data_IF_430432947633
#
_entry.id   IF_430432947633
#
_cell.length_a   1.000
_cell.length_b   1.000
_cell.length_c   1.000
_cell.angle_alpha   90.00
_cell.angle_beta   90.00
_cell.angle_gamma   90.00
#
_symmetry.space_group_name_H-M   'P 1'
#
loop_
_entity.id
_entity.type
_entity.pdbx_description
1 polymer ?
#
# COMPACT_ATOMS: atom_id res chain seq x y z
N UNK A 1 26.44 -9.04 -12.76
CA UNK A 1 25.49 -9.22 -13.65
C UNK A 1 24.69 -8.62 -12.85
N UNK A 2 23.80 -7.47 -13.47
CA UNK A 2 22.32 -7.19 -12.94
C UNK A 2 21.42 -8.55 -13.24
N UNK A 3 20.84 -9.41 -12.19
CA UNK A 3 20.13 -10.44 -12.52
C UNK A 3 19.06 -9.71 -13.36
N UNK A 4 17.88 -11.16 -13.68
CA UNK A 4 17.10 -10.55 -14.68
C UNK A 4 15.69 -10.70 -13.21
N UNK A 5 14.73 -9.48 -13.97
CA UNK A 5 13.99 -9.18 -12.78
C UNK A 5 13.32 -10.33 -12.47
N UNK A 6 12.79 -10.63 -11.03
CA UNK A 6 12.06 -11.99 -11.01
C UNK A 6 10.97 -12.29 -11.24
N UNK A 7 9.94 -11.77 -11.95
CA UNK A 7 8.82 -11.40 -12.46
C UNK A 7 8.99 -11.58 -14.00
N UNK A 8 10.10 -12.04 -14.35
CA UNK A 8 10.32 -10.86 -16.18
C UNK A 8 9.27 -12.62 -16.48
N UNK A 9 9.06 -12.33 -17.79
CA UNK A 9 7.70 -13.81 -18.50
C UNK A 9 6.53 -13.26 -17.72
N UNK A 10 6.33 -13.00 -16.36
CA UNK A 10 4.91 -13.21 -15.99
C UNK A 10 4.03 -12.19 -16.47
N UNK A 11 2.83 -12.47 -17.13
CA UNK A 11 1.85 -11.46 -17.71
C UNK A 11 0.88 -11.66 -16.66
N UNK A 12 0.04 -10.12 -16.33
CA UNK A 12 -0.89 -10.36 -15.14
C UNK A 12 -2.13 -9.08 -15.71
N UNK A 13 -2.90 -9.59 -15.85
CA UNK A 13 -4.34 -8.82 -16.42
C UNK A 13 -4.91 -8.25 -15.26
N UNK A 14 -4.81 -6.52 -15.21
CA UNK A 14 -4.83 -5.75 -14.06
C UNK A 14 -6.54 -4.80 -14.31
N UNK A 15 -7.74 -5.09 -13.79
CA UNK A 15 -9.01 -4.48 -13.87
C UNK A 15 -8.78 -3.93 -12.56
N UNK A 16 -7.76 -3.38 -11.62
CA UNK A 16 -8.19 -2.85 -10.57
C UNK A 16 -7.94 -0.71 -11.05
N UNK A 17 -8.62 -0.70 -9.67
CA UNK A 17 -8.67 1.13 -9.73
C UNK A 17 -8.39 2.03 -8.60
N UNK A 18 -8.26 2.79 -8.76
CA UNK A 18 -8.09 3.65 -7.30
C UNK A 18 -6.31 3.17 -6.62
N UNK A 19 -6.23 2.54 -5.12
CA UNK A 19 -5.19 2.62 -4.40
C UNK A 19 -4.68 1.20 -4.58
N UNK A 20 -5.64 0.46 -3.79
CA UNK A 20 -5.11 -1.51 -3.37
C UNK A 20 -4.80 -1.80 -4.04
N UNK A 21 -5.33 -2.06 -5.67
CA UNK A 21 -5.29 -3.45 -6.57
C UNK A 21 -3.90 -2.74 -7.29
N UNK A 22 -4.08 -1.39 -7.86
CA UNK A 22 -3.17 -0.48 -8.34
C UNK A 22 -1.79 -0.78 -7.86
N UNK A 23 -1.63 -0.60 -6.97
CA UNK A 23 -0.28 -0.37 -5.81
C UNK A 23 0.42 -1.92 -5.97
N UNK A 24 -0.62 -2.96 -6.27
CA UNK A 24 -0.32 -4.31 -5.96
C UNK A 24 0.48 -4.53 -7.40
N UNK A 25 -0.30 -4.75 -8.33
CA UNK A 25 0.00 -4.41 -9.57
C UNK A 25 1.17 -3.44 -10.25
N UNK A 26 1.48 -2.58 -9.63
CA UNK A 26 2.35 -1.72 -9.53
C UNK A 26 4.27 -2.26 -8.86
N UNK A 27 3.50 -2.56 -7.41
CA UNK A 27 4.73 -3.82 -7.38
C UNK A 27 5.66 -4.64 -8.34
N UNK A 28 4.50 -5.54 -8.42
CA UNK A 28 4.28 -6.99 -9.52
C UNK A 28 5.44 -6.29 -11.09
N UNK A 29 4.77 -4.93 -11.28
CA UNK A 29 6.07 -4.02 -12.62
C UNK A 29 7.31 -3.93 -12.21
N UNK A 30 7.15 -3.43 -11.00
CA UNK A 30 9.16 -2.93 -10.33
C UNK A 30 9.39 -4.38 -10.30
N UNK A 31 8.84 -5.61 -10.41
CA UNK A 31 9.88 -6.56 -9.94
C UNK A 31 10.13 -7.54 -11.90
N UNK A 32 9.40 -6.96 -12.61
CA UNK A 32 9.38 -7.24 -14.28
C UNK A 32 8.42 -7.87 -14.68
N UNK A 33 7.04 -8.16 -14.33
CA UNK A 33 5.59 -8.54 -14.63
C UNK A 33 5.22 -7.48 -16.19
N UNK A 34 4.91 -8.43 -16.60
CA UNK A 34 3.91 -7.58 -18.24
C UNK A 34 2.49 -7.25 -17.13
N UNK A 35 2.18 -6.19 -17.28
CA UNK A 35 1.07 -5.88 -16.44
C UNK A 35 0.01 -4.82 -17.87
N UNK A 36 -1.07 -5.62 -17.96
CA UNK A 36 -2.05 -5.19 -18.63
C UNK A 36 -2.81 -4.44 -17.92
N UNK A 37 -3.61 -2.94 -17.84
CA UNK A 37 -4.48 -2.35 -16.97
C UNK A 37 -5.47 -2.61 -17.71
N UNK A 38 -6.76 -3.17 -17.79
CA UNK A 38 -7.79 -2.98 -18.31
C UNK A 38 -8.93 -1.83 -17.79
N UNK A 39 -9.10 -1.43 -18.66
CA UNK A 39 -9.59 0.15 -18.60
C UNK A 39 -11.23 0.40 -19.58
N UNK A 40 -12.19 1.23 -18.57
CA UNK A 40 -13.34 1.63 -18.90
C UNK A 40 -12.97 2.87 -20.39
N UNK A 41 -13.65 2.63 -21.26
CA UNK A 41 -13.75 3.59 -22.42
C UNK A 41 -14.09 4.69 -22.01
N UNK A 42 -13.74 6.06 -22.64
CA UNK A 42 -13.33 7.25 -22.31
C UNK A 42 -13.34 7.88 -20.88
N UNK A 43 -13.15 7.25 -19.71
CA UNK A 43 -13.70 7.01 -18.33
C UNK A 43 -12.01 6.69 -18.06
N UNK A 44 -12.11 5.50 -18.03
CA UNK A 44 -10.63 5.01 -17.14
C UNK A 44 -10.93 4.80 -15.63
N UNK A 45 -9.65 4.58 -15.35
CA UNK A 45 -9.67 4.94 -13.71
C UNK A 45 -9.42 6.06 -12.90
N UNK A 46 -10.45 6.41 -12.25
CA UNK A 46 -11.19 7.63 -11.86
C UNK A 46 -9.59 8.74 -11.25
N UNK A 47 -8.39 7.76 -10.94
CA UNK A 47 -7.92 8.46 -10.25
C UNK A 47 -7.04 9.25 -11.23
N UNK A 48 -7.12 8.89 -13.11
CA UNK A 48 -6.52 9.67 -14.15
C UNK A 48 -7.05 11.19 -13.89
N UNK A 49 -8.05 11.53 -13.49
CA UNK A 49 -8.83 12.97 -13.09
C UNK A 49 -9.33 13.46 -14.34
N UNK A 50 -9.61 14.28 -14.46
CA UNK A 50 -10.46 15.33 -15.92
C UNK A 50 -9.38 15.61 -16.99
N UNK A 51 -8.05 15.75 -16.67
CA UNK A 51 -7.34 15.82 -17.64
C UNK A 51 -6.81 14.42 -18.71
N UNK A 52 -7.53 13.26 -17.80
CA UNK A 52 -6.71 11.99 -18.29
C UNK A 52 -5.00 11.54 -17.89
N UNK A 53 -4.78 12.46 -16.97
CA UNK A 53 -3.41 12.12 -16.09
C UNK A 53 -3.07 12.67 -14.42
N UNK A 54 -2.99 12.36 -14.18
CA UNK A 54 -2.22 12.84 -12.76
C UNK A 54 -1.01 12.38 -12.35
N UNK A 55 -0.34 12.99 -11.41
CA UNK A 55 0.87 12.34 -10.69
C UNK A 55 0.43 11.17 -9.69
N UNK A 56 -0.76 11.09 -9.52
CA UNK A 56 -1.37 10.11 -8.30
C UNK A 56 -1.52 8.79 -9.23
N UNK A 57 -2.14 9.14 -10.39
CA UNK A 57 -2.35 8.08 -11.48
C UNK A 57 -1.07 7.46 -11.39
N UNK A 58 -0.27 8.40 -12.06
CA UNK A 58 1.31 8.10 -12.80
C UNK A 58 1.84 6.88 -11.42
N UNK A 59 1.63 7.31 -9.92
CA UNK A 59 2.59 7.02 -9.14
C UNK A 59 1.90 5.57 -8.83
N UNK A 60 0.91 5.29 -8.81
CA UNK A 60 0.39 3.69 -8.74
C UNK A 60 0.34 2.93 -10.30
N UNK A 61 0.38 3.39 -11.26
CA UNK A 61 0.23 2.98 -12.46
C UNK A 61 1.83 2.98 -13.39
N UNK A 62 2.59 3.76 -13.27
CA UNK A 62 3.81 3.49 -13.79
C UNK A 62 4.33 2.31 -14.65
N UNK A 63 4.28 2.08 -15.59
CA UNK A 63 4.91 0.59 -16.21
C UNK A 63 3.71 0.19 -16.46
N UNK A 64 3.20 0.22 -16.61
CA UNK A 64 1.56 -0.64 -17.10
C UNK A 64 1.06 -0.48 -18.35
N UNK A 65 0.73 -1.41 -19.32
CA UNK A 65 0.60 -1.29 -20.19
C UNK A 65 -0.84 -0.84 -20.27
N UNK A 66 -1.60 -0.15 -20.84
CA UNK A 66 -3.13 0.64 -20.62
C UNK A 66 -3.82 0.36 -22.04
N UNK A 67 -5.25 -0.58 -21.86
CA UNK A 67 -5.79 -0.83 -22.83
C UNK A 67 -7.28 -0.66 -22.50
N UNK A 68 -8.17 0.06 -23.37
CA UNK A 68 -9.44 0.31 -23.32
C UNK A 68 -10.75 0.19 -23.68
N UNK A 69 -11.10 -0.80 -22.92
CA UNK A 69 -11.98 -1.91 -23.53
C UNK A 69 -13.59 -1.98 -23.00
N UNK A 70 -14.80 -2.21 -23.52
CA UNK A 70 -16.37 -1.85 -22.98
C UNK A 70 -16.55 -3.46 -22.61
N UNK A 71 -15.90 -4.09 -21.15
CA UNK A 71 -16.69 -4.86 -20.47
C UNK A 71 -18.02 -5.16 -20.60
N UNK A 72 -18.89 -4.48 -21.11
CA UNK A 72 -20.52 -4.37 -21.40
C UNK A 72 -21.07 -5.05 -22.39
N UNK A 73 -20.34 -5.34 -23.37
CA UNK A 73 -19.99 -5.60 -24.51
C UNK A 73 -19.71 -6.91 -25.04
N UNK A 74 -20.77 -8.13 -25.13
CA UNK A 74 -20.38 -9.69 -25.53
C UNK A 74 -18.57 -9.88 -26.34
N UNK A 75 -18.48 -8.97 -27.07
CA UNK A 75 -17.56 -8.91 -28.26
C UNK A 75 -16.02 -8.12 -27.38
N UNK A 76 -16.42 -7.63 -26.07
CA UNK A 76 -14.93 -7.10 -24.83
C UNK A 76 -14.99 -8.19 -23.96
N UNK A 77 -16.24 -8.54 -23.56
CA UNK A 77 -16.10 -9.24 -22.15
C UNK A 77 -14.73 -10.67 -23.26
N UNK A 78 -15.71 -11.39 -24.56
CA UNK A 78 -14.89 -12.70 -25.45
C UNK A 78 -13.10 -12.02 -25.59
N UNK A 79 -13.02 -11.07 -25.64
CA UNK A 79 -11.91 -10.46 -26.04
C UNK A 79 -10.60 -10.35 -25.10
N UNK A 80 -11.34 -9.65 -23.87
CA UNK A 80 -10.46 -10.08 -22.15
C UNK A 80 -10.62 -11.63 -22.06
N UNK A 81 -11.57 -12.33 -21.74
CA UNK A 81 -11.03 -13.55 -21.61
C UNK A 81 -10.29 -14.43 -22.40
N UNK A 82 -10.16 -14.23 -23.52
CA UNK A 82 -8.65 -14.88 -24.65
C UNK A 82 -7.55 -13.69 -23.86
N UNK A 83 -7.46 -12.92 -23.57
CA UNK A 83 -6.00 -12.01 -22.57
C UNK A 83 -6.13 -12.91 -21.48
N UNK A 84 -7.06 -13.06 -20.78
CA UNK A 84 -6.29 -14.20 -19.48
C UNK A 84 -6.20 -15.50 -19.93
N UNK A 85 -6.32 -16.11 -21.04
CA UNK A 85 -6.24 -17.25 -21.34
C UNK A 85 -4.70 -17.76 -21.38
N UNK A 86 -3.65 -16.33 -21.65
CA UNK A 86 -2.07 -16.35 -21.38
C UNK A 86 -1.73 -15.84 -20.50
N UNK A 87 -2.69 -15.25 -19.43
CA UNK A 87 -2.20 -14.22 -17.99
C UNK A 87 -1.74 -15.89 -17.04
N UNK A 88 -1.07 -15.11 -16.02
CA UNK A 88 -0.47 -15.80 -14.94
C UNK A 88 -1.32 -15.43 -14.12
N UNK A 89 -1.78 -14.07 -13.93
CA UNK A 89 -2.30 -13.62 -12.62
C UNK A 89 -3.57 -12.70 -13.04
N UNK A 90 -4.66 -12.41 -12.58
CA UNK A 90 -5.43 -11.49 -12.72
C UNK A 90 -5.27 -10.99 -11.15
N UNK A 91 -5.93 -9.80 -11.18
CA UNK A 91 -5.73 -8.77 -10.31
C UNK A 91 -6.87 -7.96 -10.58
N UNK A 92 -7.94 -7.33 -9.73
CA UNK A 92 -9.59 -7.16 -9.06
C UNK A 92 -9.51 -6.49 -8.08
N UNK A 93 -10.12 -5.41 -8.20
CA UNK A 93 -10.73 -4.95 -6.73
C UNK A 93 -12.11 -4.28 -7.01
N UNK A 94 -13.20 -5.16 -7.70
CA UNK A 94 -14.34 -4.68 -7.92
C UNK A 94 -15.26 -5.01 -6.79
N UNK A 95 -16.35 -4.63 -6.94
CA UNK A 95 -17.39 -5.15 -5.23
C UNK A 95 -17.69 -6.47 -5.94
N UNK A 96 -17.20 -7.76 -4.71
CA UNK A 96 -17.94 -9.27 -5.08
C UNK A 96 -19.19 -9.15 -6.18
N UNK A 97 -18.95 -10.09 -7.27
CA UNK A 97 -19.80 -10.23 -8.18
C UNK A 97 -19.90 -9.44 -9.32
N UNK A 98 -19.39 -8.44 -9.30
CA UNK A 98 -19.43 -7.69 -10.90
C UNK A 98 -18.65 -8.62 -11.89
N UNK A 99 -17.39 -9.07 -11.44
CA UNK A 99 -16.97 -9.55 -12.06
C UNK A 99 -17.75 -11.08 -12.70
N UNK A 100 -18.28 -11.74 -12.02
CA UNK A 100 -18.88 -12.83 -12.05
C UNK A 100 -20.17 -12.37 -13.50
N UNK A 101 -20.63 -11.53 -13.19
CA UNK A 101 -21.47 -10.64 -13.98
C UNK A 101 -20.81 -10.18 -15.68
N UNK A 102 -19.53 -10.42 -15.86
CA UNK A 102 -18.93 -10.51 -17.16
C UNK A 102 -18.43 -11.63 -17.05
N UNK A 103 -18.31 -12.98 -16.76
CA UNK A 103 -17.87 -14.04 -17.20
C UNK A 103 -16.36 -14.42 -16.55
N UNK A 104 -15.89 -13.17 -16.03
CA UNK A 104 -14.70 -12.99 -15.68
C UNK A 104 -13.59 -13.04 -14.13
N UNK A 105 -15.02 -13.87 -13.98
CA UNK A 105 -14.11 -14.21 -12.10
C UNK A 105 -13.69 -15.12 -12.27
N UNK A 106 -13.26 -15.62 -11.06
CA UNK A 106 -12.19 -17.07 -10.86
C UNK A 106 -13.09 -18.30 -10.78
N UNK A 107 -14.52 -18.64 -10.46
CA UNK A 107 -15.03 -19.46 -10.99
C UNK A 107 -15.45 -19.63 -12.44
N UNK A 108 -15.23 -18.16 -13.20
CA UNK A 108 -16.05 -18.51 -14.83
C UNK A 108 -14.82 -19.18 -15.47
N UNK A 109 -13.04 -19.12 -14.80
CA UNK A 109 -12.10 -19.28 -15.39
C UNK A 109 -11.15 -20.31 -15.23
N UNK A 110 -11.13 -20.82 -13.68
CA UNK A 110 -10.18 -22.17 -13.27
C UNK A 110 -10.45 -23.09 -14.29
N UNK A 111 -11.28 -23.45 -14.76
CA UNK A 111 -11.71 -24.65 -15.42
C UNK A 111 -10.55 -24.54 -17.27
N UNK A 112 -10.48 -23.56 -17.53
CA UNK A 112 -9.77 -22.52 -18.94
C UNK A 112 -8.63 -22.43 -18.31
N UNK A 113 -8.06 -22.42 -17.33
CA UNK A 113 -6.84 -21.45 -16.76
C UNK A 113 -6.39 -22.36 -15.07
N UNK A 114 -6.10 -23.77 -14.96
CA UNK A 114 -5.96 -24.16 -13.59
C UNK A 114 -4.67 -23.71 -13.19
N UNK A 115 -4.10 -23.02 -13.47
CA UNK A 115 -2.82 -22.36 -13.22
C UNK A 115 -2.85 -20.99 -13.00
N UNK A 116 -4.14 -20.53 -13.15
CA UNK A 116 -4.80 -18.95 -12.69
C UNK A 116 -4.50 -18.49 -11.25
N UNK A 117 -3.51 -18.04 -11.12
CA UNK A 117 -3.51 -16.77 -9.65
C UNK A 117 -4.46 -15.69 -9.79
N UNK A 118 -5.79 -15.86 -9.02
CA UNK A 118 -6.59 -14.95 -8.91
C UNK A 118 -6.45 -14.24 -7.82
N UNK A 119 -6.41 -12.68 -8.08
CA UNK A 119 -6.56 -11.92 -6.95
C UNK A 119 -7.55 -11.16 -6.89
N UNK A 120 -8.37 -11.49 -5.82
CA UNK A 120 -9.38 -10.37 -4.95
C UNK A 120 -9.27 -9.87 -3.77
N UNK A 121 -8.86 -8.27 -4.14
CA UNK A 121 -9.02 -7.26 -2.67
C UNK A 121 -10.66 -6.46 -2.70
N UNK A 122 -10.80 -6.34 -1.83
CA UNK A 122 -12.63 -6.27 -1.63
C UNK A 122 -12.34 -5.93 0.09
N UNK A 123 -13.54 -4.50 0.42
CA UNK A 123 -14.00 -4.16 1.40
C UNK A 123 -13.55 -5.24 2.77
N UNK A 124 -14.73 -6.10 2.65
CA UNK A 124 -14.76 -6.96 3.71
C UNK A 124 -14.60 -8.11 3.15
N UNK A 125 -14.00 -8.78 2.18
CA UNK A 125 -13.46 -10.36 1.86
C UNK A 125 -15.25 -10.50 0.48
N UNK A 126 -14.65 -11.79 -0.19
CA UNK A 126 -15.59 -12.31 -1.59
C UNK A 126 -16.65 -13.32 -0.33
N UNK A 127 -16.84 -13.49 0.89
CA UNK A 127 -18.16 -13.90 2.12
C UNK A 127 -18.12 -13.64 3.21
N UNK A 128 -19.48 -13.60 3.70
CA UNK A 128 -20.37 -13.27 4.45
C UNK A 128 -20.73 -12.08 4.13
N UNK A 129 -21.69 -11.80 5.54
CA UNK A 129 -23.26 -10.70 5.51
C UNK A 129 -22.68 -9.60 4.57
N UNK A 130 -21.53 -8.91 4.68
CA UNK A 130 -21.00 -7.52 4.57
C UNK A 130 -20.70 -7.35 2.72
N UNK A 131 -20.52 -8.70 2.31
CA UNK A 131 -20.13 -8.84 1.02
C UNK A 131 -20.46 -7.69 -0.30
N UNK A 132 -21.47 -7.50 -0.30
CA UNK A 132 -21.97 -6.67 -1.41
C UNK A 132 -21.88 -5.10 -0.85
N UNK A 133 -21.20 -4.85 0.05
CA UNK A 133 -20.90 -3.18 0.77
C UNK A 133 -19.98 -2.73 -0.02
N UNK A 134 -20.33 -1.33 -0.75
CA UNK A 134 -19.03 -0.65 -0.96
C UNK A 134 -18.03 -0.23 -0.19
N UNK A 135 -16.91 -0.14 -0.62
CA UNK A 135 -16.03 0.20 0.65
C UNK A 135 -15.14 1.36 -0.62
N UNK A 136 -14.58 2.39 0.59
CA UNK A 136 -13.22 2.68 0.75
C UNK A 136 -12.63 2.51 1.62
N UNK A 137 -11.21 2.96 1.77
CA UNK A 137 -10.37 2.93 2.77
C UNK A 137 -10.89 3.29 4.03
N UNK A 138 -11.18 5.16 3.87
CA UNK A 138 -12.25 5.10 5.60
C UNK A 138 -13.49 4.60 5.67
N UNK A 139 -13.97 4.18 4.70
CA UNK A 139 -15.32 3.21 5.39
C UNK A 139 -14.52 1.63 6.22
N UNK A 140 -13.47 0.94 5.54
CA UNK A 140 -13.27 0.25 6.22
C UNK A 140 -11.94 0.43 7.79
N UNK A 141 -11.48 1.70 7.52
CA UNK A 141 -11.31 2.18 8.50
C UNK A 141 -12.14 2.20 9.86
N UNK A 142 -12.89 2.93 9.46
CA UNK A 142 -14.17 2.90 10.53
C UNK A 142 -14.91 1.54 11.00
N UNK A 143 -14.91 0.37 10.27
CA UNK A 143 -15.75 -0.56 10.36
C UNK A 143 -14.61 -1.90 10.70
N UNK A 144 -13.48 -1.47 10.85
CA UNK A 144 -12.29 -2.09 11.23
C UNK A 144 -11.76 -2.16 13.15
N UNK A 145 -12.28 -1.24 13.76
CA UNK A 145 -12.17 -0.80 14.97
C UNK A 145 -10.63 0.07 14.87
N UNK A 146 -9.91 0.74 13.87
CA UNK A 146 -9.06 0.99 14.14
C UNK A 146 -9.22 2.37 14.23
N UNK A 147 -9.94 3.42 13.72
CA UNK A 147 -10.25 5.01 14.16
C UNK A 147 -10.68 4.79 15.55
N UNK A 148 -11.26 3.86 16.18
CA UNK A 148 -11.55 4.27 17.79
C UNK A 148 -10.50 3.73 18.07
N UNK A 149 -9.44 2.68 17.83
CA UNK A 149 -8.13 2.82 18.98
C UNK A 149 -7.35 3.88 18.57
N UNK A 150 -7.34 4.10 17.36
CA UNK A 150 -6.85 5.09 17.04
C UNK A 150 -7.09 6.99 18.01
N UNK A 151 -8.26 6.97 17.85
CA UNK A 151 -8.72 8.02 18.41
C UNK A 151 -8.69 8.22 20.03
N UNK A 152 -8.92 6.94 20.58
CA UNK A 152 -8.46 6.75 21.86
C UNK A 152 -7.13 6.96 22.01
N UNK A 153 -6.39 6.93 20.96
CA UNK A 153 -4.27 6.79 21.34
C UNK A 153 -4.18 8.59 21.72
N UNK A 154 -5.11 9.23 21.11
CA UNK A 154 -4.87 11.09 21.18
C UNK A 154 -5.26 10.98 22.10
N UNK A 155 -6.35 10.60 23.29
CA UNK A 155 -6.83 11.17 24.36
C UNK A 155 -8.36 11.77 23.93
N UNK A 156 -8.55 11.33 22.78
CA UNK A 156 -9.87 11.78 22.23
C UNK A 156 -11.35 10.56 21.82
N UNK A 157 -10.93 9.12 23.23
CA UNK A 157 -12.26 8.98 22.46
C UNK A 157 -13.34 9.49 22.11
N UNK A 158 -13.90 9.83 23.09
CA UNK A 158 -15.42 10.52 23.04
C UNK A 158 -15.22 11.69 21.92
N UNK A 159 -14.79 12.07 21.50
CA UNK A 159 -15.14 13.21 20.40
C UNK A 159 -15.24 12.63 18.72
N UNK A 160 -15.49 13.67 17.94
CA UNK A 160 -15.88 13.30 17.06
C UNK A 160 -14.54 12.67 15.64
N UNK A 161 -14.83 11.41 15.46
CA UNK A 161 -13.40 10.64 14.88
C UNK A 161 -12.80 11.70 13.82
N UNK A 162 -11.53 11.61 13.52
CA UNK A 162 -10.88 12.37 12.96
C UNK A 162 -10.84 12.15 10.78
N UNK A 163 -11.35 13.35 10.33
CA UNK A 163 -11.38 13.35 8.88
C UNK A 163 -9.76 12.49 8.35
N UNK A 164 -9.98 11.19 7.51
CA UNK A 164 -9.29 10.65 6.98
C UNK A 164 -8.66 11.22 5.60
N UNK A 165 -7.83 11.62 5.10
CA UNK A 165 -6.81 11.72 3.92
C UNK A 165 -5.83 10.65 3.14
N UNK A 166 -5.38 9.65 4.77
CA UNK A 166 -4.34 8.79 4.26
C UNK A 166 -5.39 7.26 4.15
N UNK A 167 -4.78 6.53 3.31
CA UNK A 167 -5.43 5.79 2.42
C UNK A 167 -5.04 4.61 3.45
N UNK A 168 -4.37 4.27 4.29
CA UNK A 168 -3.75 2.81 5.12
C UNK A 168 -4.40 1.62 4.48
N UNK A 169 -5.45 1.51 4.57
CA UNK A 169 -5.93 0.05 3.97
C UNK A 169 -5.89 -0.48 2.91
N UNK A 170 -6.01 0.89 1.39
CA UNK A 170 -5.71 0.65 0.00
C UNK A 170 -4.72 0.21 0.13
N UNK A 171 -3.04 0.91 0.93
CA UNK A 171 -1.54 0.40 0.81
C UNK A 171 -1.29 -0.70 1.67
N UNK A 172 -1.78 -0.67 2.76
CA UNK A 172 -1.73 -2.39 3.57
C UNK A 172 -2.26 -3.56 2.79
N UNK A 173 -3.12 -3.62 2.76
CA UNK A 173 -3.93 -4.44 1.91
C UNK A 173 -3.46 -5.02 0.63
N UNK A 174 -2.68 -3.66 -0.41
CA UNK A 174 -2.13 -3.52 -1.59
C UNK A 174 -1.21 -4.48 -1.38
N UNK A 175 -0.23 -4.74 -0.56
CA UNK A 175 0.93 -4.71 -0.20
C UNK A 175 1.20 -6.16 0.39
N UNK A 176 0.02 -6.26 1.20
CA UNK A 176 -0.12 -7.59 1.53
C UNK A 176 -0.56 -8.74 0.43
N UNK A 177 -1.50 -8.46 -0.42
CA UNK A 177 -1.67 -8.75 -1.97
C UNK A 177 -0.69 -9.14 -2.81
N UNK A 178 0.39 -8.38 -2.46
CA UNK A 178 1.60 -8.35 -3.35
C UNK A 178 2.23 -9.69 -2.93
N UNK A 179 2.30 -9.77 -1.22
CA UNK A 179 2.87 -10.86 -0.63
C UNK A 179 2.36 -12.51 -1.02
N UNK A 180 1.06 -11.64 -0.63
CA UNK A 180 0.16 -13.53 -1.00
C UNK A 180 0.52 -14.23 -2.51
N UNK A 181 0.37 -13.20 -3.69
CA UNK A 181 0.82 -13.13 -4.61
C UNK A 181 1.91 -14.06 -5.10
N UNK A 182 3.34 -13.87 -4.14
CA UNK A 182 4.31 -14.61 -4.44
C UNK A 182 4.06 -15.69 -3.70
N UNK A 183 3.36 -15.88 -2.83
CA UNK A 183 3.19 -16.85 -1.97
C UNK A 183 2.60 -18.03 -3.28
N UNK A 184 1.22 -17.67 -3.67
CA UNK A 184 0.29 -18.47 -4.69
C UNK A 184 1.55 -19.19 -5.79
N UNK A 185 2.36 -18.06 -6.52
CA UNK A 185 3.31 -18.09 -7.32
C UNK A 185 4.37 -19.16 -7.17
N UNK A 186 4.75 -19.51 -5.56
CA UNK A 186 5.40 -20.40 -5.02
C UNK A 186 4.59 -21.57 -5.26
N UNK A 187 3.48 -21.57 -4.71
CA UNK A 187 2.37 -22.48 -4.88
C UNK A 187 2.30 -23.31 -6.05
N UNK A 188 1.90 -22.45 -7.15
CA UNK A 188 1.90 -23.27 -8.66
C UNK A 188 3.17 -24.07 -8.89
N UNK A 189 4.45 -23.14 -8.57
CA UNK A 189 5.62 -23.80 -9.06
C UNK A 189 5.84 -25.09 -7.88
N UNK A 190 5.25 -25.32 -7.18
CA UNK A 190 5.59 -26.76 -6.40
C UNK A 190 4.21 -27.85 -6.65
N UNK A 191 3.26 -27.44 -7.18
CA UNK A 191 2.14 -28.47 -7.23
C UNK A 191 1.50 -28.36 -8.49
N UNK A 192 1.49 -27.45 -9.78
CA UNK A 192 0.69 -26.92 -10.99
C UNK A 192 -0.81 -26.79 -10.26
N UNK A 193 -0.96 -26.20 -9.97
CA UNK A 193 -2.57 -25.75 -9.91
C UNK A 193 -2.50 -24.02 -9.33
N UNK A 194 -3.23 -22.79 -9.32
CA UNK A 194 -3.42 -21.97 -9.45
C UNK A 194 -4.20 -21.55 -8.24
N UNK A 195 -4.52 -20.47 -8.08
CA UNK A 195 -5.29 -20.43 -6.60
C UNK A 195 -5.98 -19.05 -6.58
N UNK A 196 -7.29 -18.81 -6.22
CA UNK A 196 -8.01 -18.09 -5.76
C UNK A 196 -7.35 -17.30 -4.27
N UNK A 197 -6.87 -15.69 -4.46
CA UNK A 197 -6.65 -14.87 -3.27
C UNK A 197 -7.95 -13.73 -3.02
N UNK A 198 -8.28 -14.42 -1.74
CA UNK A 198 -9.36 -13.50 -1.38
C UNK A 198 -8.59 -12.33 -0.06
N UNK A 199 -8.60 -11.39 -0.65
CA UNK A 199 -8.12 -10.27 0.52
C UNK A 199 -9.11 -9.44 0.98
N UNK A 200 -9.24 -8.90 2.05
CA UNK A 200 -10.02 -8.03 3.01
C UNK A 200 -9.29 -6.81 3.20
N UNK A 201 -9.86 -5.94 2.97
CA UNK A 201 -9.00 -4.54 3.61
C UNK A 201 -9.57 -4.43 5.61
N UNK A 202 -10.39 -4.77 5.58
CA UNK A 202 -11.12 -4.78 7.67
C UNK A 202 -10.20 -6.05 7.94
N UNK A 203 -9.74 -7.36 7.18
CA UNK A 203 -8.75 -8.08 8.05
C UNK A 203 -7.30 -7.53 7.82
N UNK A 204 -6.88 -6.62 6.81
CA UNK A 204 -6.32 -6.25 6.49
C UNK A 204 -5.78 -5.37 8.13
N UNK A 205 -6.66 -4.07 7.94
CA UNK A 205 -6.85 -2.81 8.72
C UNK A 205 -6.33 -3.64 10.52
N UNK A 206 -7.47 -4.49 10.28
CA UNK A 206 -6.80 -5.47 12.34
C UNK A 206 -6.08 -6.23 12.32
N UNK A 207 -4.96 -6.61 11.36
CA UNK A 207 -3.63 -6.76 12.03
C UNK A 207 -2.76 -5.44 12.23
N UNK A 208 -3.33 -4.58 12.31
CA UNK A 208 -2.97 -3.14 12.98
C UNK A 208 -2.61 -2.86 14.40
N UNK A 209 -4.11 -3.25 14.97
CA UNK A 209 -4.19 -3.32 16.28
C UNK A 209 -4.74 -4.62 17.50
N UNK A 210 -3.73 -5.61 17.18
CA UNK A 210 -3.34 -6.89 17.83
C UNK A 210 -3.55 -6.74 19.26
N UNK A 211 -3.20 -5.97 19.88
CA UNK A 211 -2.93 -5.58 21.19
C UNK A 211 -3.94 -5.11 21.82
N UNK A 212 -5.33 -4.40 20.95
CA UNK A 212 -6.22 -4.24 21.70
C UNK A 212 -7.58 -4.93 21.30
N UNK A 213 -7.63 -6.01 20.22
CA UNK A 213 -8.53 -6.95 20.28
C UNK A 213 -7.64 -8.02 20.93
N UNK A 214 -7.08 -8.59 21.41
CA UNK A 214 -6.63 -9.23 22.39
C UNK A 214 -6.99 -8.77 24.00
N UNK A 215 -6.90 -7.33 24.14
CA UNK A 215 -7.01 -7.02 25.77
C UNK A 215 -8.77 -7.35 25.96
N UNK A 216 -9.76 -7.12 24.74
CA UNK A 216 -11.14 -6.78 24.73
C UNK A 216 -11.41 -8.49 25.03
N UNK A 217 -10.46 -9.64 25.32
CA UNK A 217 -11.15 -11.06 25.39
C UNK A 217 -10.37 -11.17 26.67
N UNK A 218 -9.63 -10.08 27.39
CA UNK A 218 -9.39 -10.36 29.23
C UNK A 218 -10.71 -9.69 30.33
N UNK A 219 -10.30 -10.22 31.02
CA UNK A 219 -11.08 -9.62 32.35
C UNK A 219 -10.61 -8.33 32.76
N UNK A 220 -8.57 -8.50 33.02
CA UNK A 220 -8.15 -7.66 33.17
C UNK A 220 -7.32 -7.02 32.60
N UNK A 221 -7.55 -6.39 31.29
CA UNK A 221 -6.32 -5.53 30.37
C UNK A 221 -5.07 -5.08 30.52
N UNK A 222 -4.19 -5.55 30.23
CA UNK A 222 -3.05 -4.79 30.86
C UNK A 222 -2.96 -3.37 30.23
N UNK A 223 -2.51 -2.66 30.60
CA UNK A 223 -2.30 -1.04 29.71
C UNK A 223 -1.36 -1.13 28.74
N UNK A 224 -2.20 -0.82 27.59
CA UNK A 224 -1.46 -0.75 26.33
C UNK A 224 -0.26 0.37 26.52
N UNK A 225 1.10 0.15 26.38
CA UNK A 225 2.01 1.54 26.06
C UNK A 225 1.48 2.16 24.72
N UNK A 226 2.47 3.09 24.92
CA UNK A 226 2.37 4.46 23.94
C UNK A 226 3.38 5.37 23.59
N UNK A 227 3.78 5.63 22.19
CA UNK A 227 5.00 6.16 21.60
C UNK A 227 4.33 7.61 22.54
N UNK A 228 5.22 8.91 22.42
CA UNK A 228 4.47 9.89 22.66
C UNK A 228 5.88 10.61 22.24
N UNK A 229 5.56 12.20 21.31
CA UNK A 229 6.35 13.19 20.87
C UNK A 229 6.55 14.10 22.14
N UNK A 230 8.09 14.34 22.19
CA UNK A 230 8.63 15.22 23.22
C UNK A 230 8.58 16.85 22.79
N UNK A 231 8.30 18.03 23.02
CA UNK A 231 8.22 19.20 22.67
C UNK A 231 9.71 19.42 22.49
N UNK A 232 10.11 20.22 21.13
CA UNK A 232 11.70 21.04 21.52
C UNK A 232 11.08 22.33 21.00
N UNK A 233 12.28 23.28 20.76
CA UNK A 233 12.36 24.51 20.75
C UNK A 233 11.04 24.96 19.22
N UNK A 234 11.73 24.35 18.09
CA UNK A 234 11.19 24.41 17.30
C UNK A 234 10.07 23.28 16.52
N UNK A 235 9.52 22.07 17.12
CA UNK A 235 8.73 21.14 16.98
C UNK A 235 8.71 20.07 18.44
N UNK A 236 8.63 18.94 17.67
CA UNK A 236 8.93 17.66 18.52
C UNK A 236 9.70 16.95 17.75
N UNK A 237 10.00 16.19 19.03
CA UNK A 237 11.17 14.67 18.54
C UNK A 237 10.46 13.41 19.40
N UNK A 238 10.04 12.03 18.44
CA UNK A 238 9.53 11.13 18.57
C UNK A 238 10.67 10.81 19.36
N UNK A 239 10.51 9.67 20.77
CA UNK A 239 11.47 8.98 21.74
C UNK A 239 11.08 8.03 22.23
N UNK A 240 11.97 6.75 22.22
CA UNK A 240 11.76 5.09 22.76
C UNK A 240 12.56 5.55 24.04
N UNK A 241 11.74 5.31 24.84
CA UNK A 241 12.06 4.96 26.06
C UNK A 241 11.56 3.58 27.38
N UNK A 242 11.28 2.12 26.07
CA UNK A 242 10.69 0.98 26.22
C UNK A 242 11.24 0.30 27.21
N UNK A 243 13.10 -0.17 27.08
CA UNK A 243 13.77 -1.00 27.55
C UNK A 243 14.47 -0.12 28.92
N UNK A 244 14.89 -0.58 29.88
CA UNK A 244 16.43 -0.60 31.25
C UNK A 244 17.02 0.25 30.41
N UNK A 245 17.74 -0.35 29.30
CA UNK A 245 18.51 0.45 28.55
C UNK A 245 18.46 1.62 27.94
N UNK A 246 17.35 1.59 27.26
CA UNK A 246 16.66 2.81 26.59
C UNK A 246 16.66 4.41 27.79
N UNK A 247 15.84 4.04 28.62
CA UNK A 247 16.43 4.66 30.28
C UNK A 247 17.47 4.99 30.98
N UNK A 248 18.40 4.33 31.16
CA UNK A 248 19.78 4.40 31.44
C UNK A 248 20.05 5.52 30.56
N UNK A 249 20.23 5.18 28.69
CA UNK A 249 20.24 6.21 27.73
C UNK A 249 19.71 7.40 28.30
N UNK A 250 18.80 7.28 28.27
CA UNK A 250 18.10 8.57 28.36
C UNK A 250 18.26 9.75 29.73
N UNK A 251 18.34 8.64 30.95
CA UNK A 251 19.09 9.31 32.32
C UNK A 251 20.67 10.15 31.67
N UNK A 252 21.01 9.45 30.72
CA UNK A 252 22.29 10.10 30.04
C UNK A 252 22.24 11.19 29.79
N UNK A 253 21.30 10.94 28.63
CA UNK A 253 20.98 12.48 27.75
C UNK A 253 20.69 13.24 28.29
N UNK A 254 20.00 13.56 29.38
CA UNK A 254 19.02 14.16 30.34
C UNK A 254 20.24 15.34 31.86
N UNK A 255 21.35 14.01 31.74
CA UNK A 255 22.39 14.04 32.98
C UNK A 255 21.07 14.13 34.10
N UNK A 256 20.46 13.12 34.32
CA UNK A 256 19.15 13.28 35.17
C UNK A 256 19.79 11.61 35.88
N UNK A 257 20.39 10.88 36.44
CA UNK A 257 20.56 9.73 36.87
C UNK A 257 19.62 9.05 37.93
N UNK A 258 18.97 10.35 38.68
CA UNK A 258 17.55 9.52 39.34
C UNK A 258 16.30 9.50 38.82
N UNK A 259 16.17 9.41 37.80
CA UNK A 259 15.08 8.56 36.96
C UNK A 259 15.13 7.65 37.19
N UNK A 260 15.90 7.02 37.12
CA UNK A 260 16.53 5.14 37.16
C UNK A 260 16.10 5.17 38.38
N UNK A 261 16.09 5.29 39.52
CA UNK A 261 15.17 4.55 40.93
C UNK A 261 13.84 5.59 41.00
N UNK A 262 13.39 6.12 40.29
CA UNK A 262 11.90 6.73 40.28
C UNK A 262 11.23 5.34 40.41
N UNK A 263 9.99 5.78 41.33
CA UNK A 263 9.17 4.29 41.40
C UNK A 263 8.21 4.27 40.04
N UNK A 264 7.62 5.86 39.75
CA UNK A 264 7.22 5.54 38.18
C UNK A 264 7.95 5.40 36.94
N UNK A 265 8.88 5.40 37.12
CA UNK A 265 9.96 5.05 35.59
C UNK A 265 10.60 3.69 35.56
N UNK A 266 10.60 2.83 36.83
CA UNK A 266 11.13 1.53 36.26
C UNK A 266 10.22 1.02 35.87
N UNK A 267 10.86 -0.27 35.12
CA UNK A 267 9.62 -1.16 34.32
C UNK A 267 8.64 -1.65 35.02
N UNK A 268 7.37 -2.01 34.11
CA UNK A 268 6.13 -2.06 34.69
C UNK A 268 5.73 -1.41 34.53
N UNK A 269 5.35 0.16 36.13
CA UNK A 269 5.06 0.82 35.91
C UNK A 269 4.73 2.52 35.32
N UNK A 270 6.46 2.12 34.75
CA UNK A 270 6.58 3.01 33.27
C UNK A 270 5.61 3.45 32.32
N UNK A 271 4.79 2.29 31.85
CA UNK A 271 3.93 2.31 30.93
C UNK A 271 2.79 2.95 31.40
N UNK A 272 2.43 3.00 32.42
CA UNK A 272 1.09 3.84 33.16
C UNK A 272 1.53 5.47 33.32
N UNK A 273 2.92 5.79 33.67
CA UNK A 273 3.74 6.97 33.92
C UNK A 273 4.29 7.65 32.80
N UNK A 274 4.53 6.88 31.47
CA UNK A 274 4.94 7.02 30.18
C UNK A 274 5.29 9.13 30.35
N UNK A 275 3.61 9.62 30.52
CA UNK A 275 3.50 10.77 30.10
C UNK A 275 3.89 11.85 30.81
N UNK A 276 4.67 11.03 32.05
CA UNK A 276 5.18 12.11 33.58
C UNK A 276 6.34 11.83 32.97
N UNK A 277 6.89 10.84 32.29
CA UNK A 277 8.54 10.28 31.86
C UNK A 277 8.76 11.57 30.72
N UNK A 278 7.76 11.93 29.99
CA UNK A 278 7.89 13.07 28.76
C UNK A 278 7.79 14.23 29.05
N UNK A 279 7.52 14.71 30.40
CA UNK A 279 7.11 15.93 31.24
C UNK A 279 8.54 15.88 31.56
N UNK A 280 8.96 15.21 32.29
CA UNK A 280 10.80 15.31 32.60
C UNK A 280 11.35 15.59 31.50
N UNK A 281 11.09 14.51 30.92
CA UNK A 281 12.35 14.97 28.81
C UNK A 281 11.94 16.91 28.70
N UNK A 282 10.59 16.60 28.76
CA UNK A 282 10.22 18.17 28.23
C UNK A 282 11.29 19.38 29.00
N UNK A 283 11.01 19.18 30.12
CA UNK A 283 11.92 20.47 31.09
C UNK A 283 13.72 20.18 30.52
N UNK A 284 14.19 19.50 29.58
CA UNK A 284 15.13 19.54 29.27
C UNK A 284 15.33 19.82 27.77
N UNK A 285 14.12 19.42 26.73
CA UNK A 285 14.40 19.32 25.75
C UNK A 285 13.42 20.64 24.98
N UNK A 286 12.96 21.24 25.80
CA UNK A 286 11.96 22.62 25.01
C UNK A 286 13.15 23.64 24.47
N UNK A 287 13.99 23.80 25.26
CA UNK A 287 15.51 24.28 24.75
C UNK A 287 16.29 24.17 24.10
N UNK A 288 16.60 22.91 23.89
CA UNK A 288 17.05 22.40 22.21
C UNK A 288 15.92 22.97 20.66
N UNK A 289 16.67 23.23 19.94
CA UNK A 289 16.50 22.36 18.41
C UNK A 289 15.55 21.30 18.41
N UNK A 290 15.32 20.92 17.59
CA UNK A 290 14.72 19.64 17.02
C UNK A 290 16.02 18.68 16.60
N UNK A 291 17.20 19.16 15.76
CA UNK A 291 18.32 18.40 15.45
C UNK A 291 19.25 17.96 16.56
N UNK A 292 19.71 19.79 17.70
CA UNK A 292 20.07 19.24 18.91
C UNK A 292 19.74 18.81 19.28
N UNK A 293 18.16 18.38 19.54
CA UNK A 293 17.69 16.89 20.67
C UNK A 293 17.60 15.92 19.81
N UNK A 294 17.56 15.51 18.90
CA UNK A 294 17.66 14.26 17.83
C UNK A 294 19.50 13.93 17.98
N UNK A 295 20.41 14.77 17.91
CA UNK A 295 21.68 14.73 17.77
C UNK A 295 22.16 14.03 19.32
N UNK A 296 21.50 15.07 20.17
CA UNK A 296 21.74 14.69 21.52
C UNK A 296 21.47 13.14 22.44
N UNK A 297 19.99 13.05 21.96
CA UNK A 297 19.30 11.50 22.21
C UNK A 297 20.25 10.22 21.06
N UNK A 298 20.40 10.65 20.14
CA UNK A 298 21.26 9.51 19.35
C UNK A 298 22.72 8.90 20.05
N UNK A 299 23.28 10.42 20.29
CA UNK A 299 24.21 10.44 20.66
C UNK A 299 24.51 9.48 21.46
N UNK A 300 23.75 9.57 22.52
CA UNK A 300 23.48 8.59 24.08
C UNK A 300 22.34 7.26 23.88
N UNK A 301 22.28 6.58 22.53
CA UNK A 301 21.83 5.81 22.07
C UNK A 301 19.90 5.79 22.42
N UNK A 302 19.45 6.78 22.60
CA UNK A 302 17.86 6.65 22.70
C UNK A 302 17.34 6.45 21.29
N UNK A 303 16.91 5.42 20.90
CA UNK A 303 16.09 5.66 19.50
C UNK A 303 14.83 6.76 19.81
N UNK A 304 15.29 7.45 18.57
CA UNK A 304 14.43 8.46 18.74
C UNK A 304 14.32 9.36 17.09
N UNK A 305 13.43 10.18 16.34
CA UNK A 305 13.73 10.99 15.10
C UNK A 305 13.09 12.19 15.62
N UNK A 306 13.19 13.34 14.70
CA UNK A 306 12.41 14.71 14.63
C UNK A 306 11.09 14.67 13.51
N UNK A 307 10.45 15.21 13.66
CA UNK A 307 9.36 15.00 13.06
C UNK A 307 9.23 15.83 11.79
N UNK A 308 9.34 14.94 10.12
CA UNK A 308 9.47 15.85 8.91
C UNK A 308 8.31 16.16 8.84
N UNK A 309 8.56 17.14 7.44
CA UNK A 309 7.48 17.66 7.03
C UNK A 309 7.83 16.51 5.36
N UNK A 310 6.88 16.89 4.77
CA UNK A 310 6.58 16.23 3.01
C UNK A 310 7.78 16.72 2.00
N UNK A 311 7.67 17.70 2.33
CA UNK A 311 9.38 18.45 1.09
C UNK A 311 10.56 18.16 1.74
N UNK A 312 10.66 18.08 3.26
CA UNK A 312 11.66 17.32 3.53
C UNK A 312 12.58 16.18 3.41
N UNK A 313 11.61 15.07 3.18
CA UNK A 313 11.93 13.90 2.62
C UNK A 313 12.78 13.87 1.17
N UNK A 314 12.31 15.15 0.52
CA UNK A 314 13.43 14.81 -0.65
C UNK A 314 14.74 15.63 -0.69
N UNK A 315 15.21 16.02 0.41
CA UNK A 315 16.26 16.14 1.15
C UNK A 315 16.95 15.30 1.96
N UNK A 316 16.10 14.31 2.30
CA UNK A 316 16.33 13.53 3.74
C UNK A 316 17.78 13.09 2.97
N UNK A 317 18.70 12.51 3.82
CA UNK A 317 19.71 12.10 3.43
C UNK A 317 19.42 10.55 3.65
N UNK A 318 19.32 9.64 4.41
CA UNK A 318 18.77 8.26 4.37
C UNK A 318 17.96 8.19 3.18
N UNK A 319 16.93 9.05 2.68
CA UNK A 319 16.23 8.86 1.56
C UNK A 319 16.65 9.11 0.29
N UNK A 320 17.41 9.89 0.00
CA UNK A 320 18.41 10.28 -1.13
C UNK A 320 19.54 9.03 -0.77
N UNK A 321 20.36 8.18 -0.27
CA UNK A 321 21.44 7.52 0.14
C UNK A 321 20.28 5.90 -0.23
N UNK A 322 18.78 5.35 -0.07
CA UNK A 322 18.25 4.86 -0.37
C UNK A 322 17.29 5.20 -1.66
N UNK A 323 17.58 6.01 -2.56
CA UNK A 323 17.22 6.32 -4.07
C UNK A 323 15.83 5.75 -3.40
N UNK A 324 15.09 6.20 -2.81
CA UNK A 324 13.67 6.07 -2.50
C UNK A 324 12.17 6.32 -3.57
N UNK A 325 13.24 7.23 -4.37
CA UNK A 325 11.92 8.04 -5.58
C UNK A 325 12.86 7.69 -7.03
N UNK A 326 11.83 7.43 -7.70
CA UNK A 326 12.17 7.36 -9.39
C UNK A 326 11.57 8.80 -10.36
N UNK A 327 12.53 9.65 -10.66
CA UNK A 327 11.58 10.16 -12.06
C UNK A 327 11.32 9.79 -13.18
N UNK A 328 9.42 10.06 -13.53
CA UNK A 328 8.77 10.15 -13.96
C UNK A 328 8.89 11.26 -15.19
N UNK A 329 8.68 11.41 -16.25
CA UNK A 329 8.58 12.35 -17.45
C UNK A 329 6.82 12.11 -17.98
N UNK A 330 6.38 13.51 -18.13
CA UNK A 330 5.28 13.27 -18.91
C UNK A 330 4.97 14.66 -19.28
N UNK A 331 4.30 14.55 -20.91
CA UNK A 331 4.37 15.76 -21.75
C UNK A 331 3.45 16.74 -21.08
N UNK A 332 2.37 16.37 -20.08
CA UNK A 332 1.62 17.31 -19.44
C UNK A 332 1.84 18.04 -17.97
N UNK A 333 2.45 16.91 -17.25
CA UNK A 333 2.72 16.85 -16.22
C UNK A 333 4.42 17.61 -15.78
N UNK A 334 5.10 17.40 -16.81
CA UNK A 334 6.27 17.54 -16.68
C UNK A 334 7.86 16.49 -15.91
N UNK A 335 8.51 16.79 -15.22
CA UNK A 335 9.11 15.74 -14.69
C UNK A 335 8.58 15.60 -13.38
N UNK A 336 8.49 15.09 -12.30
CA UNK A 336 8.05 14.45 -11.38
C UNK A 336 8.92 13.24 -10.74
N UNK A 337 8.43 12.86 -9.28
CA UNK A 337 8.90 11.96 -8.40
C UNK A 337 7.99 11.21 -8.17
N UNK A 338 8.30 9.89 -8.04
CA UNK A 338 7.16 8.47 -7.34
C UNK A 338 8.19 8.04 -6.71
N UNK A 339 7.56 7.37 -5.95
CA UNK A 339 8.31 6.47 -4.52
C UNK A 339 8.20 5.24 -5.32
N UNK A 340 9.93 4.51 -5.21
CA UNK A 340 10.12 2.95 -5.42
C UNK A 340 9.02 2.58 -4.26
N UNK A 341 8.80 0.91 -4.78
CA UNK A 341 8.97 -0.11 -3.97
C UNK A 341 9.50 -0.22 -2.56
N UNK A 342 9.46 -0.33 -1.48
CA UNK A 342 9.92 0.22 -0.38
C UNK A 342 11.02 -0.90 0.00
N UNK A 343 11.30 -1.67 -0.87
CA UNK A 343 12.36 -3.22 -0.51
C UNK A 343 13.73 -2.86 -1.47
N UNK A 344 14.51 -3.31 -0.47
CA UNK A 344 15.90 -3.11 -2.31
C UNK A 344 16.60 -5.00 -1.72
N UNK A 345 16.76 -5.32 -3.04
CA UNK A 345 17.39 -6.38 -3.47
C UNK A 345 18.73 -6.39 -3.79
N UNK A 346 19.61 -6.77 -2.90
CA UNK A 346 21.21 -6.53 -3.23
C UNK A 346 21.44 -6.76 -5.03
N UNK A 347 20.80 -7.93 -5.56
CA UNK A 347 21.09 -8.60 -6.58
C UNK A 347 20.13 -8.09 -7.70
N UNK A 348 18.93 -7.66 -7.23
CA UNK A 348 17.54 -7.30 -8.25
C UNK A 348 17.40 -6.05 -8.33
N UNK A 349 17.14 -5.70 -9.13
CA UNK A 349 16.70 -4.18 -9.50
C UNK A 349 15.32 -4.46 -10.04
N UNK A 350 14.90 -3.22 -8.97
CA UNK A 350 13.23 -2.86 -8.19
C UNK A 350 12.79 -2.15 -8.42
N UNK A 351 13.27 -0.96 -9.33
CA UNK A 351 12.83 0.84 -9.09
C UNK A 351 11.57 0.40 -10.12
N UNK A 352 11.07 1.41 -9.70
CA UNK A 352 9.89 1.89 -10.23
C UNK A 352 10.34 2.24 -11.90
N UNK A 353 9.03 1.72 -12.92
CA UNK A 353 9.56 2.03 -14.09
C UNK A 353 9.17 3.96 -14.76
N UNK A 354 9.99 4.75 -15.36
CA UNK A 354 9.85 6.21 -15.19
C UNK A 354 9.02 6.82 -16.72
N UNK A 355 7.88 6.17 -16.34
CA UNK A 355 6.79 6.34 -17.40
C UNK A 355 4.84 5.85 -16.98
N UNK A 356 4.15 6.50 -17.41
CA UNK A 356 2.86 5.96 -16.93
C UNK A 356 2.07 6.09 -18.15
N UNK A 357 0.96 5.29 -18.71
CA UNK A 357 0.48 5.03 -19.77
C UNK A 357 -1.06 5.99 -20.33
N UNK A 358 -1.33 7.11 -21.44
CA UNK A 358 -2.55 7.50 -21.36
C UNK A 358 -3.47 6.05 -21.39
N UNK A 359 -4.86 6.87 -21.55
CA UNK A 359 -5.65 5.81 -21.31
C UNK A 359 -6.03 4.78 -22.66
N UNK A 360 -5.50 3.52 -22.89
CA UNK A 360 -5.91 3.08 -24.10
C UNK A 360 -4.39 3.14 -24.84
N UNK A 361 -3.63 3.80 -24.35
CA UNK A 361 -2.29 3.90 -25.31
C UNK A 361 -1.78 2.29 -25.82
N UNK A 362 -1.91 1.47 -25.44
CA UNK A 362 -1.50 0.20 -25.64
C UNK A 362 -2.47 -1.13 -26.20
N UNK A 363 -4.08 -0.24 -26.65
CA UNK A 363 -4.92 -1.04 -27.40
C UNK A 363 -4.25 -1.66 -28.84
N UNK A 364 -3.86 -0.92 -29.55
CA UNK A 364 -3.36 -1.77 -30.87
C UNK A 364 -2.45 -2.63 -30.39
N UNK A 365 -1.27 -2.28 -29.96
CA UNK A 365 -0.09 -2.90 -29.73
C UNK A 365 -0.60 -4.62 -28.94
N UNK A 366 -1.02 -4.42 -27.62
CA UNK A 366 -1.63 -5.87 -27.14
C UNK A 366 -2.72 -6.70 -27.81
N UNK A 367 -3.38 -5.77 -28.79
CA UNK A 367 -4.20 -6.84 -29.45
C UNK A 367 -3.88 -7.59 -31.03
N UNK A 368 -2.93 -6.89 -31.43
CA UNK A 368 -1.93 -7.35 -32.32
C UNK A 368 -1.20 -8.27 -31.75
N UNK A 369 -0.01 -7.92 -30.49
CA UNK A 369 1.19 -8.91 -30.11
C UNK A 369 0.20 -9.68 -29.24
N UNK A 370 -0.34 -9.75 -28.50
CA UNK A 370 -1.07 -10.68 -27.61
C UNK A 370 -2.46 -11.54 -28.02
N UNK A 371 -3.20 -11.00 -28.81
CA UNK A 371 -4.02 -11.93 -29.78
C UNK A 371 -4.00 -11.90 -31.18
N UNK A 372 -2.91 -11.99 -31.37
CA UNK A 372 -2.85 -11.69 -32.82
C UNK A 372 -3.92 -11.29 -33.92
N UNK A 373 -4.46 -10.50 -33.31
CA UNK A 373 -5.43 -9.56 -34.43
C UNK A 373 -4.81 -8.68 -35.30
N UNK A 374 -5.53 -8.89 -36.55
CA UNK A 374 -5.30 -8.22 -37.67
C UNK A 374 -5.71 -6.86 -37.84
N UNK A 375 -5.23 -6.01 -38.10
CA UNK A 375 -5.82 -4.07 -38.14
C UNK A 375 -7.04 -4.04 -38.42
N UNK A 376 -8.03 -4.75 -39.54
CA UNK A 376 -8.85 -4.90 -39.73
C UNK A 376 -9.76 -5.55 -38.67
N UNK A 377 -9.56 -6.11 -37.69
CA UNK A 377 -10.18 -6.93 -36.84
C UNK A 377 -10.25 -5.86 -35.81
N UNK A 378 -8.90 -5.20 -35.39
CA UNK A 378 -8.92 -4.19 -34.51
C UNK A 378 -9.53 -2.57 -34.86
N UNK A 379 -9.59 -2.49 -36.50
CA UNK A 379 -10.72 -1.49 -36.94
C UNK A 379 -12.22 -1.47 -36.72
N UNK A 380 -12.79 -2.88 -36.87
CA UNK A 380 -14.03 -3.50 -36.34
C UNK A 380 -14.55 -3.42 -34.92
N UNK A 381 -13.79 -3.70 -34.28
CA UNK A 381 -14.26 -3.25 -32.70
C UNK A 381 -13.96 -2.18 -32.20
N UNK A 382 -12.87 -0.97 -33.26
CA UNK A 382 -13.23 0.18 -32.91
C UNK A 382 -14.29 0.90 -33.01
N UNK A 383 -14.95 0.68 -34.83
CA UNK A 383 -16.05 1.07 -35.23
C UNK A 383 -17.43 0.30 -34.17
N UNK A 384 -17.28 -0.22 -33.62
CA UNK A 384 -18.56 -1.45 -32.60
C UNK A 384 -18.34 -0.44 -30.89
N UNK A 385 -17.08 0.24 -30.99
CA UNK A 385 -17.15 0.49 -29.86
C UNK A 385 -16.56 -0.27 -28.85
N UNK A 386 -15.95 -1.29 -29.04
CA UNK A 386 -15.37 -2.29 -28.19
C UNK A 386 -14.61 -1.67 -27.65
N UNK A 387 -13.80 -1.31 -27.89
CA UNK A 387 -12.30 -1.12 -28.08
C UNK A 387 -12.02 0.56 -28.66
N UNK A 388 -10.98 1.59 -28.07
CA UNK A 388 -10.57 3.28 -28.33
C UNK A 388 -10.34 3.28 -29.11
#
# INVERSE_FOLDING_TARGET
MKTKKPLEGYKVVDFSAVFAGPICSRFLVDCGAQVIKIETLGVGDITRGVDGITRTFAHFNAGKRSIAVDLKSPSGQALVKRLISDADIVIENFRPGIMAKFGLDYDSLKDSSPELIYCSISGFGQSGPYVHRAAYAPIVHAASGFDSVHAASQGNADSRPANWEIMVADILTGTTAFGAIQTALLGRERHGIGEHIDISMMESMMTLIPAHIQSEQMEEPPVIGRFHPVKVKDGFVMMCAVSDKNLESLASALNRPELLSDPRFIRGPRTANFGLLVTEVERWSSSLTADECEAALNRAGVPCSKYQQVEDLFAHPQVLERQSFTTVSDDKLGDFLIQNMPIKFRNTESAATPWAAALGQHTDEVLAGELGLAQSEIDELRAKKVVA
#
